data_IF_404403244652
#
_entry.id   IF_404403244652
#
_cell.length_a   1.000
_cell.length_b   1.000
_cell.length_c   1.000
_cell.angle_alpha   90.00
_cell.angle_beta   90.00
_cell.angle_gamma   90.00
#
_symmetry.space_group_name_H-M   'P 1'
#
loop_
_entity.id
_entity.type
_entity.pdbx_description
1 polymer ?
#
# COMPACT_ATOMS: atom_id res chain seq x y z
N UNK A 1 17.28 7.90 25.78
CA UNK A 1 16.88 8.60 24.26
C UNK A 1 17.85 7.35 22.89
N UNK A 2 16.62 7.28 22.37
CA UNK A 2 17.76 6.36 21.46
C UNK A 2 17.15 6.65 19.87
N UNK A 3 18.29 6.78 19.18
CA UNK A 3 18.25 7.05 17.55
C UNK A 3 17.26 6.41 17.12
N UNK A 4 16.84 7.46 15.72
CA UNK A 4 15.74 6.78 15.01
C UNK A 4 15.81 5.48 14.51
N UNK A 5 17.28 5.16 14.24
CA UNK A 5 17.82 3.66 13.48
C UNK A 5 17.54 2.88 14.33
N UNK A 6 17.49 3.06 15.72
CA UNK A 6 17.54 1.67 17.15
C UNK A 6 16.11 1.63 17.12
N UNK A 7 15.24 2.58 17.17
CA UNK A 7 13.50 2.46 17.19
C UNK A 7 12.97 1.53 16.37
N UNK A 8 13.71 1.95 15.14
CA UNK A 8 13.03 1.05 14.01
C UNK A 8 13.78 -0.76 13.49
N UNK A 9 14.66 -0.75 14.63
CA UNK A 9 15.50 -2.03 14.92
C UNK A 9 14.20 -2.80 16.05
N UNK A 10 14.24 -1.92 17.36
CA UNK A 10 13.35 -2.41 17.92
C UNK A 10 11.99 -2.88 17.76
N UNK A 11 11.39 -2.27 16.93
CA UNK A 11 10.52 -2.49 15.58
C UNK A 11 10.35 -4.16 15.18
N UNK A 12 11.33 -4.09 14.77
CA UNK A 12 11.74 -5.55 13.88
C UNK A 12 11.97 -6.90 15.05
N UNK A 13 12.16 -6.72 15.91
CA UNK A 13 12.03 -6.98 17.44
C UNK A 13 11.33 -7.76 17.79
N UNK A 14 10.07 -7.23 17.72
CA UNK A 14 8.95 -7.05 18.54
C UNK A 14 8.44 -8.30 18.46
N UNK A 15 7.82 -9.20 18.84
CA UNK A 15 7.44 -10.73 18.67
C UNK A 15 5.73 -10.22 17.66
N UNK A 16 5.48 -10.83 16.63
CA UNK A 16 3.95 -10.81 15.65
C UNK A 16 3.12 -11.67 16.69
N UNK A 17 1.92 -11.16 16.89
CA UNK A 17 0.86 -12.34 16.94
C UNK A 17 0.03 -12.79 16.15
N UNK A 18 -0.04 -14.15 15.78
CA UNK A 18 -0.98 -14.33 14.88
C UNK A 18 -2.64 -13.60 14.86
N UNK A 19 -2.84 -13.20 13.81
CA UNK A 19 -3.79 -12.62 13.67
C UNK A 19 -5.14 -13.24 13.01
N UNK A 20 -6.23 -13.46 13.58
CA UNK A 20 -7.40 -14.10 13.00
C UNK A 20 -7.74 -13.90 11.37
N UNK A 21 -8.02 -15.00 11.14
CA UNK A 21 -8.54 -15.08 9.47
C UNK A 21 -10.06 -15.13 9.23
N UNK A 22 -10.47 -14.04 8.52
CA UNK A 22 -11.91 -13.66 8.31
C UNK A 22 -12.25 -14.26 6.07
N UNK A 23 -13.03 -14.90 5.93
CA UNK A 23 -13.15 -15.15 4.65
C UNK A 23 -14.40 -13.35 4.28
N UNK A 24 -13.91 -12.90 3.41
CA UNK A 24 -14.10 -11.78 2.66
C UNK A 24 -14.48 -11.71 1.37
N UNK A 25 -15.56 -10.74 0.88
CA UNK A 25 -15.50 -10.35 -1.10
C UNK A 25 -14.56 -9.87 -1.00
N UNK A 26 -14.40 -10.33 -2.82
CA UNK A 26 -13.33 -9.39 -3.07
C UNK A 26 -13.18 -7.70 -3.35
N UNK A 27 -15.21 -7.11 -2.96
CA UNK A 27 -15.17 -5.62 -3.63
C UNK A 27 -14.86 -5.47 -2.17
N UNK A 28 -14.81 -5.87 -1.02
CA UNK A 28 -14.09 -5.21 0.40
C UNK A 28 -12.98 -5.23 0.68
N UNK A 29 -12.12 -6.18 -0.27
CA UNK A 29 -10.71 -6.71 0.27
C UNK A 29 -9.47 -6.01 -0.11
N UNK A 30 -10.05 -4.18 -0.64
CA UNK A 30 -9.00 -3.14 -1.18
C UNK A 30 -8.30 -2.89 0.16
N UNK A 31 -7.22 -2.79 -0.19
CA UNK A 31 -6.04 -2.73 1.69
C UNK A 31 -5.91 -3.78 2.38
N UNK A 32 -6.91 -5.00 2.44
CA UNK A 32 -6.76 -6.40 3.58
C UNK A 32 -5.51 -6.96 3.03
N UNK A 33 -4.98 -7.76 3.98
CA UNK A 33 -3.64 -8.69 3.37
C UNK A 33 -3.84 -9.94 3.66
N UNK A 34 -3.59 -10.82 2.76
CA UNK A 34 -3.84 -12.33 2.74
C UNK A 34 -3.33 -13.39 3.24
N UNK A 35 -3.95 -13.83 4.24
CA UNK A 35 -3.93 -15.04 4.80
C UNK A 35 -3.18 -16.39 4.07
N UNK A 36 -3.17 -16.53 3.09
CA UNK A 36 -2.64 -17.58 2.63
C UNK A 36 -2.81 -17.46 0.87
N UNK A 37 -1.64 -17.93 0.08
CA UNK A 37 -1.27 -17.70 -1.06
C UNK A 37 -2.22 -17.79 -2.23
N UNK A 38 -2.33 -17.10 -2.90
CA UNK A 38 -3.42 -17.51 -4.04
C UNK A 38 -2.54 -18.05 -5.56
N UNK A 39 -3.20 -19.24 -5.47
CA UNK A 39 -2.57 -20.29 -6.21
C UNK A 39 -3.17 -20.07 -7.75
N UNK A 40 -2.57 -19.72 -9.10
CA UNK A 40 -2.96 -20.12 -10.13
C UNK A 40 -3.85 -21.45 -10.64
N UNK A 41 -5.44 -21.19 -10.37
CA UNK A 41 -5.95 -22.20 -10.89
C UNK A 41 -6.85 -22.62 -12.57
N UNK A 42 -6.54 -21.27 -13.44
CA UNK A 42 -6.48 -21.10 -14.39
C UNK A 42 -5.29 -20.15 -14.80
N UNK A 43 -4.76 -20.92 -15.86
CA UNK A 43 -3.43 -20.66 -16.70
C UNK A 43 -3.72 -19.32 -17.33
N UNK A 44 -3.63 -18.40 -17.37
CA UNK A 44 -3.30 -16.41 -17.90
C UNK A 44 -2.70 -16.56 -18.76
N UNK A 45 -3.51 -16.41 -20.39
CA UNK A 45 -4.61 -16.21 -21.03
C UNK A 45 -4.94 -18.43 -20.53
N UNK A 46 -6.27 -18.78 -20.84
CA UNK A 46 -6.59 -20.09 -20.11
C UNK A 46 -6.64 -21.00 -21.50
N UNK A 47 -6.46 -20.64 -22.57
CA UNK A 47 -6.35 -21.30 -23.94
C UNK A 47 -5.97 -20.25 -24.67
N UNK A 48 -5.33 -21.04 -25.93
CA UNK A 48 -4.48 -20.24 -27.17
C UNK A 48 -5.74 -19.25 -27.57
N UNK A 49 -5.03 -17.65 -27.65
CA UNK A 49 -6.56 -16.77 -27.93
C UNK A 49 -5.61 -15.83 -28.71
N UNK A 50 -6.69 -14.86 -30.48
CA UNK A 50 -6.36 -14.61 -31.10
C UNK A 50 -5.28 -13.05 -30.32
N UNK A 51 -4.64 -12.43 -30.66
CA UNK A 51 -4.11 -11.07 -30.03
C UNK A 51 -4.64 -10.09 -31.28
N UNK A 52 -4.92 -10.26 -32.34
CA UNK A 52 -5.78 -9.52 -33.28
C UNK A 52 -6.92 -9.80 -33.87
N UNK A 53 -7.86 -8.83 -34.84
CA UNK A 53 -9.10 -9.27 -35.72
C UNK A 53 -8.01 -9.77 -37.16
N UNK A 54 -8.59 -11.35 -37.30
CA UNK A 54 -7.61 -11.57 -38.92
C UNK A 54 -8.56 -12.70 -39.16
N UNK A 55 -7.27 -12.95 -39.78
CA UNK A 55 -7.64 -14.63 -39.98
C UNK A 55 -6.32 -15.54 -39.21
N UNK A 56 -7.41 -16.73 -39.45
CA UNK A 56 -6.33 -18.45 -38.52
C UNK A 56 -5.86 -18.58 -39.66
N UNK A 57 -4.25 -19.16 -40.15
CA UNK A 57 -4.09 -20.41 -40.72
C UNK A 57 -3.35 -21.08 -40.65
N UNK A 58 -2.94 -22.92 -41.07
CA UNK A 58 -1.72 -23.61 -41.30
C UNK A 58 -0.71 -22.64 -41.89
N UNK A 59 0.49 -22.97 -41.73
CA UNK A 59 1.68 -21.90 -42.75
C UNK A 59 1.54 -22.43 -43.79
N UNK A 60 1.18 -23.79 -44.40
CA UNK A 60 1.39 -24.28 -45.31
C UNK A 60 0.33 -24.10 -46.51
N UNK A 61 -0.53 -23.14 -45.87
CA UNK A 61 -1.89 -22.37 -46.45
C UNK A 61 -1.64 -21.01 -47.56
N UNK A 62 -0.39 -20.39 -46.37
CA UNK A 62 -0.49 -18.84 -46.55
C UNK A 62 -0.06 -18.86 -48.13
N UNK A 63 -0.45 -17.62 -48.75
CA UNK A 63 -0.45 -17.24 -49.92
C UNK A 63 -0.73 -18.21 -50.86
N UNK A 64 -2.02 -18.86 -51.19
CA UNK A 64 -3.11 -19.72 -51.33
C UNK A 64 -4.36 -18.99 -50.59
N UNK A 65 -5.10 -19.14 -52.06
CA UNK A 65 -6.86 -19.17 -52.11
C UNK A 65 -7.25 -19.96 -50.73
N UNK A 66 -7.65 -19.54 -50.20
CA UNK A 66 -7.83 -20.73 -48.86
C UNK A 66 -9.67 -20.52 -48.19
N UNK A 67 -10.18 -21.60 -48.38
CA UNK A 67 -11.78 -21.34 -48.08
C UNK A 67 -11.59 -21.14 -46.42
N UNK A 68 -12.81 -20.25 -46.15
CA UNK A 68 -13.31 -19.56 -44.87
C UNK A 68 -14.53 -20.67 -44.43
N UNK A 69 -13.75 -21.47 -43.54
CA UNK A 69 -14.54 -22.64 -42.95
C UNK A 69 -15.74 -22.10 -41.96
N UNK A 70 -15.41 -21.02 -40.98
CA UNK A 70 -15.61 -20.47 -40.00
C UNK A 70 -15.06 -18.92 -39.43
N UNK A 71 -16.27 -18.06 -39.00
CA UNK A 71 -16.07 -17.07 -37.81
C UNK A 71 -16.46 -17.35 -37.05
N UNK A 72 -15.53 -17.02 -35.82
CA UNK A 72 -15.21 -17.09 -34.64
C UNK A 72 -14.66 -15.75 -33.68
N UNK A 73 -15.79 -15.73 -32.56
CA UNK A 73 -15.98 -14.54 -31.47
C UNK A 73 -15.71 -14.75 -30.65
N UNK A 74 -14.92 -13.53 -29.76
CA UNK A 74 -14.65 -14.03 -28.03
C UNK A 74 -16.20 -14.97 -27.69
N UNK A 75 -16.07 -15.70 -27.07
CA UNK A 75 -17.04 -16.57 -26.29
C UNK A 75 -17.04 -17.66 -27.07
N UNK A 76 -17.06 -17.74 -28.12
CA UNK A 76 -17.16 -19.15 -28.94
C UNK A 76 -16.39 -19.84 -28.46
N UNK A 77 -17.26 -21.22 -28.15
CA UNK A 77 -16.77 -22.48 -27.72
C UNK A 77 -16.70 -23.47 -29.77
N UNK A 78 -14.90 -23.92 -29.62
CA UNK A 78 -14.72 -23.76 -31.31
C UNK A 78 -13.43 -25.22 -30.61
N UNK A 79 -13.39 -26.07 -29.28
CA UNK A 79 -12.87 -26.85 -28.56
C UNK A 79 -13.06 -28.02 -29.59
N UNK A 80 -13.60 -28.26 -30.55
CA UNK A 80 -13.84 -29.33 -31.25
C UNK A 80 -13.79 -29.00 -32.50
N UNK A 81 -13.64 -27.99 -32.81
CA UNK A 81 -13.42 -27.53 -34.53
C UNK A 81 -11.79 -27.88 -34.45
N UNK A 82 -11.41 -28.81 -35.56
CA UNK A 82 -10.32 -29.24 -36.31
C UNK A 82 -10.64 -27.86 -37.72
N UNK A 83 -9.71 -27.13 -38.13
CA UNK A 83 -9.28 -26.19 -39.48
C UNK A 83 -8.21 -27.20 -40.26
N UNK A 84 -8.71 -28.04 -41.42
CA UNK A 84 -8.11 -28.44 -41.79
C UNK A 84 -7.69 -28.14 -43.54
N UNK A 85 -6.27 -28.76 -44.14
CA UNK A 85 -5.35 -27.94 -44.96
C UNK A 85 -6.72 -27.39 -46.17
N UNK A 86 -6.44 -26.33 -46.85
CA UNK A 86 -6.87 -25.18 -47.49
C UNK A 86 -8.24 -24.60 -46.87
N UNK A 87 -8.21 -24.62 -45.52
CA UNK A 87 -9.09 -23.94 -44.69
C UNK A 87 -8.93 -23.10 -43.83
N UNK A 88 -9.44 -21.99 -43.73
CA UNK A 88 -8.97 -21.00 -42.63
C UNK A 88 -10.38 -20.29 -41.89
N UNK A 89 -9.98 -19.68 -40.67
CA UNK A 89 -10.78 -19.18 -40.36
C UNK A 89 -10.72 -18.07 -40.25
N UNK A 90 -12.03 -16.77 -40.07
CA UNK A 90 -12.12 -15.66 -39.41
C UNK A 90 -12.36 -15.34 -37.79
N UNK A 91 -11.59 -14.74 -37.45
CA UNK A 91 -11.23 -15.03 -36.14
C UNK A 91 -10.73 -13.26 -35.32
N UNK A 92 -11.77 -13.41 -34.45
CA UNK A 92 -11.36 -11.81 -33.40
C UNK A 92 -10.96 -11.71 -32.42
N UNK A 93 -10.06 -10.80 -32.08
CA UNK A 93 -9.47 -10.62 -30.39
C UNK A 93 -9.77 -11.39 -29.26
N UNK A 94 -9.18 -11.70 -28.63
CA UNK A 94 -9.46 -12.84 -27.29
C UNK A 94 -10.52 -14.28 -27.86
N UNK A 95 -10.82 -14.60 -29.16
CA UNK A 95 -11.41 -15.43 -29.48
C UNK A 95 -10.47 -17.56 -29.21
N UNK A 96 -11.01 -18.10 -28.84
CA UNK A 96 -9.55 -19.20 -28.68
C UNK A 96 -9.53 -19.59 -30.40
N UNK A 97 -8.40 -19.87 -30.19
CA UNK A 97 -7.76 -20.72 -31.19
C UNK A 97 -7.69 -22.03 -31.56
N UNK A 98 -8.92 -22.54 -32.54
CA UNK A 98 -8.80 -23.91 -33.12
C UNK A 98 -7.96 -24.84 -33.06
N UNK A 99 -8.04 -26.29 -33.38
CA UNK A 99 -7.03 -27.13 -33.90
C UNK A 99 -6.48 -26.90 -35.08
N UNK A 100 -5.25 -27.11 -35.31
CA UNK A 100 -4.70 -26.80 -36.56
C UNK A 100 -4.40 -25.07 -37.05
N UNK A 101 -4.81 -24.55 -36.51
CA UNK A 101 -4.26 -23.13 -36.44
C UNK A 101 -3.31 -22.82 -36.10
N UNK A 102 -1.96 -22.31 -37.30
CA UNK A 102 -0.27 -22.07 -36.23
C UNK A 102 -0.29 -20.33 -36.70
N UNK A 103 -1.06 -19.96 -37.41
CA UNK A 103 -0.33 -18.39 -37.56
C UNK A 103 -2.07 -17.62 -37.55
N UNK A 104 -2.12 -15.92 -37.16
CA UNK A 104 -3.14 -15.42 -37.38
C UNK A 104 -2.54 -14.30 -38.07
N UNK A 105 -3.08 -13.91 -39.26
CA UNK A 105 -2.52 -12.59 -40.30
C UNK A 105 -3.73 -11.59 -39.72
N UNK A 106 -3.22 -10.64 -39.03
CA UNK A 106 -4.17 -9.56 -39.21
C UNK A 106 -5.35 -8.90 -40.49
N UNK A 107 -6.35 -8.26 -40.11
CA UNK A 107 -7.40 -8.54 -41.52
C UNK A 107 -6.90 -7.34 -42.26
N UNK A 108 -5.83 -6.36 -42.00
CA UNK A 108 -5.06 -5.33 -42.30
C UNK A 108 -3.95 -5.80 -43.56
N UNK A 109 -3.49 -7.00 -42.90
CA UNK A 109 -2.43 -7.85 -43.53
C UNK A 109 -2.77 -8.49 -45.10
N UNK A 110 -4.00 -8.75 -44.89
CA UNK A 110 -4.53 -9.53 -46.03
C UNK A 110 -4.79 -9.18 -47.36
N UNK A 111 -4.18 -9.97 -48.35
CA UNK A 111 -4.58 -9.72 -49.78
C UNK A 111 -5.71 -9.80 -50.49
N UNK A 112 -6.89 -10.60 -49.80
CA UNK A 112 -8.21 -10.65 -50.21
C UNK A 112 -8.82 -11.13 -49.06
N UNK A 113 -9.88 -10.68 -48.64
CA UNK A 113 -10.44 -10.89 -47.32
C UNK A 113 -12.49 -11.24 -47.86
N UNK A 114 -12.57 -12.08 -48.37
CA UNK A 114 -14.41 -12.13 -48.50
C UNK A 114 -15.13 -13.46 -47.71
N UNK A 115 -16.64 -13.52 -47.55
CA UNK A 115 -17.18 -14.38 -47.09
C UNK A 115 -16.85 -15.56 -47.18
N UNK A 116 -16.22 -16.48 -47.95
CA UNK A 116 -16.02 -18.12 -48.28
C UNK A 116 -14.91 -18.02 -48.56
N UNK A 117 -13.59 -16.88 -48.77
CA UNK A 117 -12.24 -17.43 -49.14
C UNK A 117 -11.33 -16.40 -48.63
N UNK A 118 -10.40 -16.62 -48.25
CA UNK A 118 -9.48 -15.55 -47.74
C UNK A 118 -8.12 -16.15 -48.66
N UNK A 119 -7.10 -14.49 -48.66
CA UNK A 119 -5.71 -14.73 -49.02
C UNK A 119 -5.33 -13.73 -48.35
N UNK A 120 -4.41 -14.86 -47.73
CA UNK A 120 -2.80 -14.08 -46.84
C UNK A 120 -1.08 -14.21 -47.86
N UNK A 121 -0.63 -12.90 -47.22
CA UNK A 121 0.34 -12.58 -47.57
C UNK A 121 1.90 -14.43 -47.33
N UNK A 122 2.69 -14.58 -47.88
CA UNK A 122 3.55 -15.88 -47.30
C UNK A 122 4.38 -15.51 -45.98
N UNK A 123 4.61 -14.38 -45.65
CA UNK A 123 5.50 -13.77 -44.79
C UNK A 123 5.06 -13.59 -43.51
N UNK A 124 4.63 -14.68 -42.72
CA UNK A 124 4.20 -14.66 -41.40
C UNK A 124 5.14 -15.93 -40.63
N UNK A 125 4.85 -15.82 -39.33
CA UNK A 125 5.83 -17.09 -38.80
C UNK A 125 4.30 -18.09 -37.83
N UNK A 126 5.24 -19.05 -37.74
CA UNK A 126 4.14 -19.62 -36.67
C UNK A 126 4.18 -18.92 -35.48
N UNK A 127 3.27 -19.45 -34.80
CA UNK A 127 2.64 -18.72 -33.77
C UNK A 127 2.22 -16.78 -33.50
N UNK A 128 2.66 -16.28 -35.06
CA UNK A 128 2.42 -14.78 -34.64
C UNK A 128 1.08 -14.45 -34.45
N UNK A 129 0.92 -13.35 -33.73
CA UNK A 129 -0.75 -13.11 -33.34
C UNK A 129 -1.51 -14.29 -32.42
N UNK A 130 -0.98 -15.18 -31.73
CA UNK A 130 -1.17 -15.83 -30.96
C UNK A 130 -1.00 -16.23 -29.59
N UNK A 131 -1.43 -15.36 -28.42
CA UNK A 131 -1.30 -15.64 -27.21
C UNK A 131 -1.61 -16.77 -26.51
N UNK A 132 -0.12 -17.42 -26.37
CA UNK A 132 -0.29 -18.97 -25.73
C UNK A 132 -1.20 -19.30 -24.68
N UNK A 133 -1.16 -20.22 -24.28
CA UNK A 133 -2.08 -20.63 -22.91
C UNK A 133 -0.90 -20.74 -21.79
N UNK A 134 -1.41 -19.87 -20.49
CA UNK A 134 -0.26 -19.80 -19.69
C UNK A 134 0.77 -18.35 -19.67
N UNK A 135 0.92 -18.07 -21.08
CA UNK A 135 2.23 -17.06 -21.10
C UNK A 135 2.59 -16.03 -19.65
N UNK A 136 1.27 -15.53 -19.42
CA UNK A 136 1.42 -14.51 -18.24
C UNK A 136 1.49 -15.31 -17.26
N UNK A 137 0.60 -16.36 -16.76
CA UNK A 137 0.56 -16.90 -15.36
C UNK A 137 0.21 -18.80 -15.78
N UNK A 138 1.23 -19.38 -15.40
CA UNK A 138 1.40 -20.88 -15.36
C UNK A 138 0.34 -21.24 -14.38
N UNK A 139 -0.79 -22.77 -14.76
CA UNK A 139 -1.19 -23.86 -13.58
C UNK A 139 -0.28 -23.31 -12.71
N UNK A 140 -1.01 -23.88 -11.24
CA UNK A 140 -0.14 -23.89 -10.10
C UNK A 140 0.58 -22.94 -9.27
N UNK A 141 1.15 -22.08 -10.06
CA UNK A 141 2.00 -20.74 -9.32
C UNK A 141 1.49 -19.89 -8.55
N UNK A 142 2.41 -19.52 -7.50
CA UNK A 142 1.86 -18.31 -6.79
C UNK A 142 1.41 -16.89 -7.61
N UNK A 143 0.40 -16.85 -7.45
CA UNK A 143 -0.07 -15.49 -8.45
C UNK A 143 0.05 -14.00 -7.30
N UNK A 144 -0.43 -14.35 -6.08
CA UNK A 144 -0.41 -13.15 -4.69
C UNK A 144 -0.15 -14.26 -3.70
N UNK A 145 1.39 -13.58 -3.21
CA UNK A 145 1.65 -14.38 -1.86
C UNK A 145 0.73 -13.90 -0.92
N UNK A 146 0.72 -14.95 -0.27
CA UNK A 146 0.46 -14.66 1.33
C UNK A 146 1.26 -13.56 2.26
N UNK A 147 0.20 -12.44 2.81
CA UNK A 147 1.17 -11.67 3.58
C UNK A 147 1.30 -10.26 2.91
N UNK A 148 0.60 -10.49 1.63
CA UNK A 148 0.34 -9.28 0.68
C UNK A 148 -0.32 -8.08 1.00
N UNK A 149 -0.45 -7.26 1.10
CA UNK A 149 -1.83 -5.94 1.33
C UNK A 149 -2.36 -6.09 -0.33
N UNK A 150 -2.97 -5.90 -0.03
CA UNK A 150 -4.39 -5.97 -1.90
C UNK A 150 -4.26 -4.44 -2.50
N UNK A 151 -3.80 -4.20 -3.71
CA UNK A 151 -4.39 -3.39 -4.17
C UNK A 151 -5.62 -3.67 -4.97
N UNK A 152 -5.76 -3.03 -6.32
CA UNK A 152 -6.74 -2.99 -6.86
C UNK A 152 -5.84 -4.05 -8.37
N UNK A 153 -4.98 -3.98 -8.53
CA UNK A 153 -4.11 -4.94 -9.47
C UNK A 153 -3.70 -6.67 -8.81
N UNK A 154 -4.05 -6.62 -7.80
CA UNK A 154 -3.92 -7.92 -6.98
C UNK A 154 -5.54 -8.18 -7.04
N UNK A 155 -6.63 -7.60 -6.67
CA UNK A 155 -7.72 -8.01 -6.43
C UNK A 155 -8.45 -8.53 -8.20
N UNK A 156 -8.19 -7.74 -9.13
CA UNK A 156 -8.22 -8.39 -10.90
C UNK A 156 -7.49 -9.52 -10.68
N UNK A 157 -6.49 -9.60 -10.60
CA UNK A 157 -5.65 -10.73 -10.58
C UNK A 157 -6.48 -11.94 -9.94
N UNK A 158 -6.41 -11.99 -8.69
CA UNK A 158 -7.81 -12.79 -8.09
C UNK A 158 -9.45 -13.14 -8.65
N UNK A 159 -9.12 -12.23 -8.95
CA UNK A 159 -10.71 -12.18 -9.58
C UNK A 159 -10.70 -12.73 -11.10
N UNK A 160 -9.04 -12.47 -11.81
CA UNK A 160 -9.29 -13.93 -13.25
C UNK A 160 -9.29 -15.23 -12.80
N UNK A 161 -9.04 -15.81 -12.03
CA UNK A 161 -9.17 -16.93 -11.66
C UNK A 161 -10.55 -17.20 -10.91
N UNK A 162 -11.63 -16.50 -11.34
CA UNK A 162 -13.01 -16.69 -10.68
C UNK A 162 -13.28 -16.79 -9.61
N UNK A 163 -12.21 -16.73 -8.41
CA UNK A 163 -12.79 -16.58 -7.31
C UNK A 163 -13.58 -15.22 -6.58
N UNK A 164 -14.61 -15.22 -6.05
CA UNK A 164 -15.66 -14.62 -5.21
C UNK A 164 -14.96 -13.71 -3.97
N UNK A 165 -13.99 -14.47 -3.55
CA UNK A 165 -14.02 -14.36 -1.98
C UNK A 165 -12.37 -14.59 -1.35
N UNK A 166 -12.06 -14.63 -0.84
CA UNK A 166 -10.61 -14.30 -0.21
C UNK A 166 -10.69 -15.03 1.46
N UNK A 167 -9.56 -15.51 1.83
CA UNK A 167 -8.92 -15.51 2.99
C UNK A 167 -8.10 -14.43 3.20
N UNK A 168 -8.64 -13.65 4.30
CA UNK A 168 -7.67 -12.10 4.95
C UNK A 168 -7.55 -12.05 6.41
N UNK A 169 -5.90 -11.86 6.76
CA UNK A 169 -6.57 -11.25 7.85
C UNK A 169 -7.22 -9.89 8.42
N UNK A 170 -7.68 -10.77 9.51
CA UNK A 170 -8.54 -9.14 10.04
C UNK A 170 -7.50 -7.81 10.47
N UNK A 171 -8.49 -7.03 10.52
CA UNK A 171 -7.56 -5.72 10.53
C UNK A 171 -7.03 -5.53 11.82
N UNK A 172 -6.30 -4.80 12.14
CA UNK A 172 -5.51 -4.69 13.53
C UNK A 172 -6.79 -3.81 14.06
N UNK A 173 -7.22 -4.03 15.65
CA UNK A 173 -7.98 -2.89 16.11
C UNK A 173 -7.34 -2.08 16.94
N UNK A 174 -7.69 -0.84 16.39
CA UNK A 174 -6.46 0.55 17.17
C UNK A 174 -7.62 1.39 17.86
N UNK A 175 -7.10 1.29 19.21
CA UNK A 175 -7.69 2.29 19.98
C UNK A 175 -7.11 4.15 19.92
N UNK A 176 -8.12 4.60 19.38
CA UNK A 176 -7.52 6.21 19.35
C UNK A 176 -8.38 7.24 20.17
N UNK A 177 -7.26 8.05 21.22
CA UNK A 177 -8.10 8.85 21.87
C UNK A 177 -7.02 10.21 22.16
N UNK A 178 -7.23 11.10 22.70
CA UNK A 178 -6.52 12.41 23.12
C UNK A 178 -6.96 12.89 24.14
N UNK A 179 -5.56 13.39 24.84
CA UNK A 179 -5.80 13.83 26.43
C UNK A 179 -5.42 15.29 26.69
N UNK A 180 -5.98 16.17 27.30
CA UNK A 180 -5.66 17.35 27.43
C UNK A 180 -6.60 18.30 27.93
N UNK A 181 -6.55 19.08 28.70
CA UNK A 181 -7.49 19.93 29.29
C UNK A 181 -8.11 21.27 28.44
N UNK A 182 -6.76 21.55 27.66
CA UNK A 182 -7.03 22.53 26.40
C UNK A 182 -7.50 21.77 25.36
N UNK A 183 -8.08 20.05 25.25
CA UNK A 183 -8.63 20.39 23.94
C UNK A 183 -10.24 20.07 23.66
N UNK A 184 -10.69 20.75 22.47
CA UNK A 184 -12.35 20.40 22.45
C UNK A 184 -12.55 19.90 21.27
N UNK A 185 -13.59 18.82 21.33
CA UNK A 185 -14.11 18.41 20.54
C UNK A 185 -14.23 19.20 19.28
N UNK A 186 -14.42 18.63 17.88
CA UNK A 186 -14.55 19.07 16.53
C UNK A 186 -16.09 19.56 16.76
N UNK A 187 -16.56 20.49 15.98
CA UNK A 187 -17.81 21.39 15.97
C UNK A 187 -18.25 21.56 17.70
N UNK A 188 -17.64 22.24 18.08
CA UNK A 188 -17.67 22.62 19.52
C UNK A 188 -16.77 24.20 19.57
N UNK A 189 -17.71 25.10 20.65
CA UNK A 189 -17.21 26.36 20.15
C UNK A 189 -15.90 26.45 21.43
N UNK A 190 -14.71 26.35 20.74
CA UNK A 190 -13.40 26.56 21.65
C UNK A 190 -13.40 27.99 21.93
N UNK A 191 -12.73 27.65 23.97
CA UNK A 191 -12.51 29.00 24.65
C UNK A 191 -11.27 29.27 24.19
N UNK A 192 -11.12 30.53 24.56
CA UNK A 192 -10.38 31.50 24.27
C UNK A 192 -8.76 30.73 24.71
N UNK A 193 -8.44 29.69 25.77
CA UNK A 193 -7.30 28.89 26.05
C UNK A 193 -7.28 27.42 25.87
N UNK A 194 -8.32 27.03 24.88
CA UNK A 194 -8.66 26.22 24.43
C UNK A 194 -8.34 25.97 22.31
N UNK A 195 -8.12 24.36 21.98
CA UNK A 195 -7.65 24.04 21.09
C UNK A 195 -8.38 22.97 20.41
N UNK A 196 -8.40 23.16 19.04
CA UNK A 196 -9.39 21.93 18.75
C UNK A 196 -8.21 20.77 18.45
N UNK A 197 -9.22 19.33 18.80
CA UNK A 197 -8.01 18.08 18.46
C UNK A 197 -7.97 18.09 16.82
N UNK A 198 -6.90 18.44 16.09
CA UNK A 198 -6.93 17.98 14.60
C UNK A 198 -5.44 16.84 14.78
N UNK A 199 -4.89 16.19 16.08
CA UNK A 199 -4.63 15.16 15.28
C UNK A 199 -5.26 13.92 15.31
N UNK A 200 -6.23 13.60 16.27
CA UNK A 200 -6.92 12.82 16.03
C UNK A 200 -7.52 11.88 14.72
N UNK A 201 -7.97 13.53 13.57
CA UNK A 201 -8.86 13.55 12.52
C UNK A 201 -7.82 12.66 11.16
N UNK A 202 -6.16 13.47 12.11
CA UNK A 202 -4.90 13.22 10.98
C UNK A 202 -4.66 12.23 11.08
N UNK A 203 -4.35 11.17 11.78
CA UNK A 203 -4.20 10.36 12.31
C UNK A 203 -5.32 8.59 12.04
N UNK A 204 -6.46 9.53 12.43
CA UNK A 204 -7.77 8.77 11.76
C UNK A 204 -7.46 8.26 10.30
N UNK A 205 -7.73 9.14 9.54
CA UNK A 205 -7.28 9.52 7.85
C UNK A 205 -6.28 8.32 7.32
N UNK A 206 -5.14 8.82 8.05
CA UNK A 206 -3.90 7.86 7.91
C UNK A 206 -4.08 6.34 8.45
N UNK A 207 -4.62 6.04 9.22
CA UNK A 207 -5.35 4.99 9.50
C UNK A 207 -6.24 4.21 8.90
N UNK A 208 -6.52 4.18 7.87
CA UNK A 208 -7.75 3.98 6.79
C UNK A 208 -7.74 2.39 6.62
N UNK A 209 -6.82 1.67 6.64
CA UNK A 209 -6.46 0.31 5.76
C UNK A 209 -7.16 -0.59 7.35
N UNK A 210 -6.90 0.11 8.71
CA UNK A 210 -7.16 -0.63 9.97
C UNK A 210 -8.66 -0.36 10.67
N UNK A 211 -8.94 -1.40 11.80
CA UNK A 211 -10.20 -1.10 12.35
C UNK A 211 -9.64 0.08 13.53
N UNK A 212 -9.78 1.16 13.43
CA UNK A 212 -9.54 2.37 14.04
C UNK A 212 -10.86 2.84 14.50
N UNK A 213 -10.81 3.09 16.14
CA UNK A 213 -11.68 3.66 17.04
C UNK A 213 -11.40 5.06 17.92
N UNK A 214 -12.35 5.52 16.97
CA UNK A 214 -11.93 6.82 18.06
C UNK A 214 -12.73 7.16 19.21
N UNK A 215 -12.35 7.24 20.59
CA UNK A 215 -13.13 7.24 21.55
C UNK A 215 -12.98 8.30 22.55
N UNK A 216 -12.50 9.45 21.33
CA UNK A 216 -13.06 10.98 21.97
C UNK A 216 -12.05 11.53 22.56
N UNK A 217 -11.92 12.94 22.87
CA UNK A 217 -11.00 13.62 23.62
C UNK A 217 -11.65 13.34 25.11
N UNK A 218 -10.14 13.05 25.63
CA UNK A 218 -10.61 12.88 26.77
C UNK A 218 -9.69 13.76 28.14
N UNK A 219 -10.54 14.15 29.00
CA UNK A 219 -9.86 15.09 30.02
C UNK A 219 -8.58 14.68 30.97
N UNK A 220 -7.84 14.99 31.02
CA UNK A 220 -6.20 14.54 32.12
C UNK A 220 -6.99 13.91 33.53
N UNK A 221 -7.26 12.90 33.13
CA UNK A 221 -8.08 12.06 33.95
C UNK A 221 -7.05 10.81 34.41
N UNK A 222 -6.48 10.52 35.39
CA UNK A 222 -6.05 9.19 35.27
C UNK A 222 -6.61 7.92 35.10
N UNK A 223 -7.77 8.15 35.84
CA UNK A 223 -8.60 6.81 35.85
C UNK A 223 -9.18 6.54 34.61
N UNK A 224 -9.47 7.65 33.71
CA UNK A 224 -10.07 7.39 32.40
C UNK A 224 -8.85 6.86 31.82
N UNK A 225 -7.75 7.26 31.45
CA UNK A 225 -7.02 6.70 30.47
C UNK A 225 -6.10 5.62 31.53
N UNK A 226 -6.40 5.07 32.29
CA UNK A 226 -6.51 3.45 33.01
C UNK A 226 -7.27 2.73 32.53
N UNK A 227 -8.53 2.79 32.30
CA UNK A 227 -9.68 2.07 32.07
C UNK A 227 -9.73 1.91 30.55
N UNK A 228 -9.04 2.51 29.64
CA UNK A 228 -8.57 2.36 27.91
C UNK A 228 -7.64 1.53 28.29
N UNK A 229 -6.74 1.83 28.50
CA UNK A 229 -5.25 0.93 28.32
C UNK A 229 -5.15 -0.45 29.28
N UNK A 230 -6.55 -0.57 29.75
CA UNK A 230 -6.49 -1.87 30.11
C UNK A 230 -8.00 -2.49 29.81
N UNK A 231 -8.50 -1.86 28.40
CA UNK A 231 -9.17 -2.31 27.34
C UNK A 231 -7.84 -4.05 26.75
N UNK A 232 -8.63 -4.73 26.74
CA UNK A 232 -8.10 -6.43 25.90
C UNK A 232 -8.87 -5.97 24.68
N UNK A 233 -9.67 -5.39 24.20
CA UNK A 233 -10.14 -5.35 22.71
C UNK A 233 -9.50 -4.88 21.41
N UNK A 234 -8.38 -4.36 21.61
CA UNK A 234 -7.86 -3.44 20.82
C UNK A 234 -6.39 -4.02 20.75
N UNK A 235 -5.75 -4.41 20.00
CA UNK A 235 -4.38 -4.48 19.54
C UNK A 235 -3.05 -3.69 19.83
N UNK A 236 -3.82 -2.19 19.10
CA UNK A 236 -3.00 -1.38 19.53
C UNK A 236 -3.95 0.06 20.08
N UNK A 237 -2.91 0.62 21.37
CA UNK A 237 -3.71 1.91 21.60
C UNK A 237 -3.14 3.56 21.60
N UNK A 238 -3.51 4.41 20.70
CA UNK A 238 -2.89 5.38 20.50
C UNK A 238 -3.35 6.63 20.93
N UNK A 239 -2.24 7.04 21.84
CA UNK A 239 -2.79 8.65 22.02
C UNK A 239 -1.78 9.58 21.15
N UNK A 240 -2.67 10.59 20.98
CA UNK A 240 -2.89 11.63 20.22
C UNK A 240 -1.77 12.55 20.90
N UNK A 241 -1.91 12.59 21.88
CA UNK A 241 -1.41 13.63 22.79
C UNK A 241 -1.08 13.27 24.83
N UNK A 242 -0.38 14.04 25.54
CA UNK A 242 -0.13 13.41 26.70
C UNK A 242 1.08 13.26 26.99
N UNK A 243 2.02 12.45 25.98
CA UNK A 243 3.34 11.93 26.55
C UNK A 243 4.50 13.30 26.51
N UNK A 244 4.33 14.30 26.61
CA UNK A 244 5.07 15.56 26.96
C UNK A 244 6.10 14.91 28.36
N UNK A 245 6.58 16.11 28.51
CA UNK A 245 7.77 16.27 29.67
C UNK A 245 7.60 17.17 30.96
N UNK A 246 6.07 17.32 30.49
CA UNK A 246 5.91 18.35 32.03
C UNK A 246 4.95 17.42 33.12
N UNK A 247 4.33 17.96 33.91
CA UNK A 247 4.22 17.64 35.28
C UNK A 247 3.34 16.96 35.85
N UNK A 248 2.47 16.96 34.56
CA UNK A 248 0.86 16.17 34.57
C UNK A 248 1.16 15.06 33.30
N UNK A 249 1.99 14.35 32.95
CA UNK A 249 1.74 12.85 32.37
C UNK A 249 1.25 11.64 33.00
N UNK A 250 0.42 11.79 32.97
CA UNK A 250 -0.68 10.90 33.55
C UNK A 250 -0.70 9.53 32.70
N UNK A 251 -0.02 9.67 31.64
CA UNK A 251 0.05 8.53 30.61
C UNK A 251 0.89 7.56 30.76
N UNK A 252 2.34 8.16 30.93
CA UNK A 252 3.61 7.23 31.67
C UNK A 252 2.84 7.31 33.40
N UNK A 253 2.28 7.62 33.83
CA UNK A 253 2.42 7.50 35.42
C UNK A 253 1.42 6.29 35.27
N UNK A 254 0.45 6.27 34.67
CA UNK A 254 -0.76 4.97 34.16
C UNK A 254 0.11 3.54 33.84
N UNK A 255 0.76 3.86 32.56
CA UNK A 255 1.49 2.70 32.26
C UNK A 255 2.65 2.11 33.46
N UNK A 256 3.03 3.28 34.35
CA UNK A 256 4.38 2.47 35.01
C UNK A 256 3.36 1.93 36.11
N UNK A 257 2.66 2.14 36.56
CA UNK A 257 1.74 1.57 37.80
C UNK A 257 1.17 0.56 37.81
N UNK A 258 0.95 0.07 35.70
CA UNK A 258 0.69 -1.17 34.84
C UNK A 258 1.65 -2.06 34.88
N UNK A 259 2.76 -1.52 35.21
CA UNK A 259 3.95 -2.24 35.16
C UNK A 259 3.72 -2.67 33.28
N UNK A 260 3.61 -1.67 32.56
CA UNK A 260 4.06 -1.96 30.89
C UNK A 260 5.71 -1.98 30.87
N UNK A 261 5.78 -2.98 30.05
CA UNK A 261 7.14 -3.20 29.43
C UNK A 261 7.42 -2.12 28.49
N UNK A 262 7.99 -1.33 28.88
CA UNK A 262 8.82 0.10 28.19
C UNK A 262 9.41 -0.18 26.77
N UNK A 263 9.62 0.14 25.50
CA UNK A 263 10.82 -0.62 24.73
C UNK A 263 11.48 1.37 23.99
N UNK A 264 10.37 2.37 24.45
CA UNK A 264 11.22 3.00 24.52
C UNK A 264 9.97 4.57 24.80
N UNK A 265 10.88 5.58 25.41
CA UNK A 265 9.82 6.85 25.49
C UNK A 265 10.73 8.07 24.46
N UNK A 266 11.87 8.20 24.64
CA UNK A 266 11.75 9.08 23.63
C UNK A 266 12.93 8.40 22.50
N UNK A 267 12.62 9.27 21.17
CA UNK A 267 13.15 9.05 19.78
C UNK A 267 14.60 10.25 20.00
N UNK A 268 15.28 9.85 18.66
CA UNK A 268 16.39 10.92 18.65
C UNK A 268 16.07 11.95 17.62
N UNK A 269 14.55 12.55 16.96
CA UNK A 269 14.07 13.00 16.18
C UNK A 269 13.61 14.08 16.08
N UNK A 270 13.21 15.10 15.09
CA UNK A 270 13.17 16.76 14.90
C UNK A 270 12.04 16.51 13.63
N UNK A 271 10.94 16.90 13.67
CA UNK A 271 10.18 17.39 14.65
C UNK A 271 9.83 16.09 16.00
N UNK A 272 9.34 15.83 17.01
CA UNK A 272 8.73 14.63 17.10
C UNK A 272 9.89 13.70 18.35
N UNK A 273 10.41 14.18 18.89
CA UNK A 273 11.28 13.43 20.26
C UNK A 273 10.51 13.12 21.30
N UNK A 274 9.54 13.28 21.69
CA UNK A 274 8.65 12.55 22.40
C UNK A 274 7.89 11.87 21.92
N UNK A 275 8.13 10.40 22.16
CA UNK A 275 6.96 9.07 21.24
C UNK A 275 7.59 8.44 22.14
N UNK A 276 6.31 7.39 22.48
CA UNK A 276 6.29 6.12 23.53
C UNK A 276 6.01 5.11 22.76
N UNK A 277 6.50 4.29 23.31
CA UNK A 277 6.36 3.10 22.70
C UNK A 277 6.25 1.93 24.16
N UNK A 278 5.63 1.46 23.99
CA UNK A 278 4.95 0.18 25.11
C UNK A 278 4.45 -0.66 24.88
N UNK A 279 4.58 -1.87 25.72
CA UNK A 279 3.33 -2.98 25.81
C UNK A 279 2.63 -3.62 27.20
N UNK A 280 1.37 -3.47 27.28
CA UNK A 280 0.60 -2.99 28.50
C UNK A 280 -0.49 -4.76 28.04
N UNK A 281 -0.39 -5.85 28.76
CA UNK A 281 -0.99 -6.87 28.73
C UNK A 281 -0.79 -7.84 27.04
N UNK A 282 -1.69 -7.66 26.16
CA UNK A 282 -1.41 -7.88 25.14
C UNK A 282 -1.29 -7.13 23.86
N UNK A 283 -1.86 -5.80 24.37
CA UNK A 283 -1.71 -4.18 23.33
C UNK A 283 -0.58 -3.74 23.35
N UNK A 284 -0.43 -2.92 22.14
CA UNK A 284 1.09 -2.30 22.25
C UNK A 284 0.47 -0.70 22.54
N UNK A 285 1.35 0.09 23.17
CA UNK A 285 0.80 1.48 23.89
C UNK A 285 2.01 1.80 23.25
N UNK A 286 0.81 3.17 22.35
CA UNK A 286 1.85 4.37 21.41
C UNK A 286 1.53 5.74 22.30
N UNK A 287 2.55 6.44 22.30
CA UNK A 287 2.03 7.85 22.74
C UNK A 287 2.56 8.83 21.97
N UNK A 288 1.57 9.44 20.93
CA UNK A 288 2.65 10.45 20.03
C UNK A 288 2.27 11.77 20.58
N UNK A 289 3.29 12.71 19.70
CA UNK A 289 4.14 13.83 20.21
C UNK A 289 2.38 14.36 20.44
N UNK A 290 2.15 15.87 20.98
CA UNK A 290 1.16 16.44 21.19
C UNK A 290 1.11 17.37 19.76
N UNK A 291 2.52 18.13 19.29
CA UNK A 291 2.61 18.99 18.53
C UNK A 291 1.89 18.50 17.57
N UNK A 292 0.90 19.11 16.56
CA UNK A 292 0.23 18.62 15.54
C UNK A 292 1.18 18.41 14.19
N UNK A 293 2.53 18.77 13.67
CA UNK A 293 3.42 18.53 12.85
C UNK A 293 3.89 17.12 13.19
N UNK A 294 4.65 17.53 14.81
CA UNK A 294 5.01 16.19 15.00
C UNK A 294 4.22 15.08 14.95
N UNK A 295 2.98 14.98 15.61
CA UNK A 295 2.43 14.26 15.40
C UNK A 295 2.59 13.27 14.10
N UNK A 296 2.15 13.51 12.72
CA UNK A 296 1.64 12.94 12.07
C UNK A 296 3.28 12.60 11.61
N UNK A 297 3.88 13.27 11.43
CA UNK A 297 5.11 12.89 11.16
C UNK A 297 6.02 11.62 11.38
N UNK A 298 5.76 11.51 12.67
CA UNK A 298 6.45 10.34 13.96
C UNK A 298 5.44 9.17 13.30
N UNK A 299 3.84 9.05 13.43
CA UNK A 299 3.25 8.68 12.64
C UNK A 299 3.58 7.63 11.73
N UNK A 300 4.04 8.61 10.63
CA UNK A 300 4.10 8.28 8.97
C UNK A 300 5.39 7.60 9.11
N UNK A 301 6.19 8.04 10.05
CA UNK A 301 7.65 7.61 9.42
C UNK A 301 8.38 6.34 10.36
N UNK A 302 7.53 6.73 11.65
CA UNK A 302 7.90 5.80 12.78
C UNK A 302 7.44 4.88 13.53
N UNK A 303 5.78 5.24 12.96
CA UNK A 303 4.63 4.34 13.85
C UNK A 303 3.68 3.33 12.77
N UNK A 304 3.90 3.77 11.92
CA UNK A 304 3.22 3.20 10.13
C UNK A 304 3.83 1.85 9.80
N UNK A 305 5.42 1.68 9.48
CA UNK A 305 6.14 0.59 9.79
C UNK A 305 5.48 -0.36 10.81
N UNK A 306 5.44 0.19 11.86
CA UNK A 306 5.26 -0.71 13.01
C UNK A 306 4.16 -1.54 12.82
N UNK A 307 2.92 -1.00 12.88
CA UNK A 307 1.38 -1.34 12.24
C UNK A 307 1.59 -2.22 11.28
N UNK A 308 1.97 -1.95 10.49
CA UNK A 308 1.63 -3.01 8.87
C UNK A 308 2.69 -4.24 9.73
N UNK A 309 3.66 -3.93 9.95
CA UNK A 309 4.20 -5.21 10.56
C UNK A 309 3.77 -6.14 11.44
N UNK A 310 3.00 -5.81 12.48
CA UNK A 310 1.62 -6.09 13.67
C UNK A 310 0.56 -6.55 12.93
N UNK A 311 0.32 -5.82 11.39
CA UNK A 311 -0.76 -6.67 10.41
C UNK A 311 0.16 -7.87 9.39
N UNK A 312 1.07 -7.99 9.53
CA UNK A 312 1.38 -8.86 8.88
C UNK A 312 1.97 -8.80 7.40
N UNK A 313 2.10 -7.30 7.32
CA UNK A 313 2.11 -7.18 5.87
C UNK A 313 3.62 -6.94 5.65
N UNK A 314 4.31 -8.12 4.87
CA UNK A 314 5.61 -8.43 4.77
C UNK A 314 6.05 -7.22 3.60
N UNK A 315 5.70 -6.51 2.53
CA UNK A 315 6.09 -6.26 1.47
C UNK A 315 6.07 -4.29 1.79
N UNK A 316 5.59 -4.39 3.21
CA UNK A 316 5.66 -3.10 3.69
C UNK A 316 7.17 -2.22 3.77
N UNK A 317 7.46 -1.44 3.52
CA UNK A 317 9.04 -0.39 3.61
C UNK A 317 8.93 0.66 3.36
N UNK A 318 9.31 1.38 3.91
CA UNK A 318 9.68 3.27 3.86
C UNK A 318 10.67 2.59 2.76
N UNK A 319 10.23 3.52 1.38
CA UNK A 319 10.81 3.26 0.41
C UNK A 319 11.53 4.74 -0.26
N UNK A 320 12.30 5.23 0.46
CA UNK A 320 12.85 6.68 0.24
C UNK A 320 13.92 6.83 -0.90
N UNK A 321 13.52 7.70 -2.00
CA UNK A 321 14.97 7.47 -2.68
C UNK A 321 15.35 8.64 -2.64
N UNK A 322 16.72 8.70 -3.82
CA UNK A 322 17.90 9.89 -3.76
C UNK A 322 17.41 11.13 -4.50
N UNK A 323 17.06 12.20 -3.84
CA UNK A 323 17.11 13.27 -4.94
C UNK A 323 18.33 14.40 -4.59
N UNK A 324 18.57 15.26 -5.39
CA UNK A 324 19.25 16.68 -4.91
C UNK A 324 18.95 17.62 -4.42
N UNK A 325 19.10 18.24 -3.38
CA UNK A 325 18.80 19.25 -2.64
C UNK A 325 19.39 20.53 -3.20
N UNK A 326 18.11 21.49 -3.85
CA UNK A 326 18.19 22.74 -4.47
C UNK A 326 19.08 23.99 -4.07
N UNK A 327 19.27 24.12 -2.47
CA UNK A 327 20.25 24.29 -1.72
C UNK A 327 21.02 24.25 -0.50
N UNK A 328 22.00 24.65 -0.25
CA UNK A 328 22.64 23.86 1.21
C UNK A 328 21.61 24.47 2.26
N UNK A 329 21.21 23.77 2.94
CA UNK A 329 20.57 23.76 3.88
C UNK A 329 21.45 23.87 5.47
N UNK A 330 21.35 24.52 6.62
CA UNK A 330 22.14 24.11 7.81
C UNK A 330 21.25 23.93 8.68
N UNK A 331 21.84 22.87 9.67
CA UNK A 331 21.30 22.32 10.39
C UNK A 331 21.13 22.68 12.02
N UNK A 332 20.45 23.05 12.65
CA UNK A 332 20.69 23.11 14.08
C UNK A 332 20.30 21.93 15.03
N UNK A 333 21.57 21.75 15.98
CA UNK A 333 21.60 20.73 16.72
C UNK A 333 22.16 19.14 15.84
N UNK A 334 22.13 18.22 16.89
CA UNK A 334 22.82 16.77 16.26
C UNK A 334 21.59 15.64 16.22
N UNK A 335 20.23 16.13 16.16
CA UNK A 335 19.63 15.29 16.06
C UNK A 335 19.43 14.82 14.42
N UNK A 336 18.67 13.80 14.39
CA UNK A 336 17.91 13.37 12.63
C UNK A 336 17.04 14.04 12.72
N UNK A 337 16.96 15.06 11.18
CA UNK A 337 15.81 15.98 11.28
C UNK A 337 14.69 15.33 9.49
N UNK A 338 13.42 15.30 10.19
CA UNK A 338 11.93 15.38 9.31
C UNK A 338 12.35 16.62 8.48
N UNK A 339 12.71 16.79 7.28
CA UNK A 339 12.45 17.84 6.80
C UNK A 339 11.74 18.17 5.87
N UNK A 340 9.92 18.97 5.78
CA UNK A 340 9.40 19.04 5.04
C UNK A 340 10.00 20.09 3.32
N UNK A 341 9.40 19.13 2.47
CA UNK A 341 9.62 19.94 1.18
C UNK A 341 8.64 19.71 -0.11
N UNK A 342 9.46 20.02 -1.40
CA UNK A 342 8.36 19.50 -2.73
C UNK A 342 9.08 18.50 -3.31
N UNK A 343 9.23 17.91 -3.68
CA UNK A 343 9.63 17.24 -4.76
C UNK A 343 9.76 17.56 -6.27
N UNK A 344 10.26 18.15 -7.20
CA UNK A 344 10.15 18.26 -7.99
C UNK A 344 11.52 18.51 -9.17
N UNK A 345 11.39 17.85 -10.56
CA UNK A 345 12.60 18.19 -11.51
C UNK A 345 13.79 17.17 -10.92
N UNK A 346 13.46 16.31 -10.32
CA UNK A 346 14.81 15.70 -9.38
C UNK A 346 15.22 16.64 -8.34
N UNK A 347 14.91 17.84 -7.88
CA UNK A 347 14.98 18.42 -6.42
C UNK A 347 14.17 18.42 -5.49
N UNK A 348 14.96 17.53 -4.43
CA UNK A 348 14.18 18.51 -3.33
C UNK A 348 14.61 19.90 -2.64
N UNK A 349 13.02 20.60 -2.67
CA UNK A 349 13.02 21.84 -2.39
C UNK A 349 12.17 22.07 -0.53
N UNK A 350 13.56 22.51 0.57
CA UNK A 350 12.94 22.18 1.90
C UNK A 350 11.58 23.30 1.86
N UNK A 351 10.83 22.98 2.60
CA UNK A 351 9.63 24.54 2.89
C UNK A 351 10.08 25.03 3.93
N UNK A 352 9.95 26.60 3.42
CA UNK A 352 10.38 27.72 4.06
C UNK A 352 11.91 27.75 4.73
N UNK A 353 12.83 26.97 4.20
CA UNK A 353 14.15 26.52 4.20
C UNK A 353 14.29 26.24 5.75
N UNK A 354 13.69 24.76 6.01
CA UNK A 354 13.05 24.01 7.31
C UNK A 354 12.98 25.66 8.89
N UNK A 355 12.54 26.59 8.06
CA UNK A 355 12.18 27.79 9.15
C UNK A 355 10.22 27.59 9.59
N UNK A 356 10.25 26.59 10.54
CA UNK A 356 8.29 26.38 10.95
C UNK A 356 9.00 25.28 12.27
N UNK A 357 7.99 26.12 12.98
CA UNK A 357 8.13 25.18 14.71
C UNK A 357 6.85 23.53 14.18
N UNK A 358 7.11 22.95 15.17
CA UNK A 358 6.53 21.67 15.33
C UNK A 358 5.11 21.66 15.48
N UNK A 359 4.58 22.75 15.62
CA UNK A 359 3.14 22.96 15.53
C UNK A 359 2.62 23.44 14.10
N UNK A 360 3.24 23.52 13.01
CA UNK A 360 2.96 24.09 11.79
C UNK A 360 2.03 23.29 10.81
N UNK A 361 0.93 23.05 11.04
CA UNK A 361 0.03 21.73 10.54
C UNK A 361 -0.14 21.70 9.05
N UNK A 362 -0.27 23.60 8.28
CA UNK A 362 -0.26 24.46 7.60
C UNK A 362 1.09 23.90 6.38
N UNK A 363 2.03 23.55 7.30
CA UNK A 363 3.28 22.93 5.93
C UNK A 363 2.79 21.59 5.43
N UNK A 364 2.23 20.46 5.84
CA UNK A 364 1.61 19.20 5.91
C UNK A 364 0.43 19.78 4.11
N UNK A 365 -0.02 20.27 4.35
CA UNK A 365 -0.97 20.91 3.26
C UNK A 365 -0.41 21.53 1.89
N UNK A 366 1.15 22.18 2.11
CA UNK A 366 1.90 22.95 0.94
C UNK A 366 2.59 21.70 1.17
N UNK A 367 3.35 20.43 0.97
CA UNK A 367 4.23 19.70 0.68
C UNK A 367 3.98 18.45 0.58
N UNK A 368 5.13 17.49 -0.49
CA UNK A 368 4.54 16.60 -0.77
C UNK A 368 5.74 15.03 -0.37
N UNK A 369 6.71 16.01 0.22
CA UNK A 369 7.83 14.66 0.57
C UNK A 369 8.28 15.63 2.18
N UNK A 370 9.00 14.49 2.39
CA UNK A 370 9.69 14.65 3.72
C UNK A 370 10.73 13.68 3.37
N UNK A 371 12.15 14.82 3.35
CA UNK A 371 13.51 14.12 3.79
C UNK A 371 14.06 14.12 5.09
N UNK A 372 14.60 12.47 5.14
CA UNK A 372 15.61 12.29 6.44
C UNK A 372 16.70 12.11 6.46
N UNK A 373 16.74 12.80 7.37
CA UNK A 373 18.40 13.49 7.20
C UNK A 373 19.18 12.61 8.77
N UNK A 374 19.77 11.96 8.95
CA UNK A 374 20.83 11.49 9.61
C UNK A 374 21.24 12.24 11.21
N UNK A 375 21.35 11.66 12.23
CA UNK A 375 21.71 12.29 13.39
C UNK A 375 22.93 13.39 13.26
N UNK A 376 23.75 14.04 13.83
CA UNK A 376 24.71 14.50 13.74
C UNK A 376 24.99 15.30 12.30
N UNK A 377 24.13 15.75 10.93
CA UNK A 377 24.36 16.67 10.30
C UNK A 377 23.95 17.72 10.24
N UNK A 378 25.27 18.75 10.00
CA UNK A 378 24.71 20.07 10.45
C UNK A 378 24.99 20.63 9.27
N UNK A 379 25.16 20.97 7.79
CA UNK A 379 25.09 20.77 6.64
C UNK A 379 24.75 20.10 5.85
N UNK A 380 22.99 20.27 5.35
CA UNK A 380 22.74 19.52 3.98
C UNK A 380 23.19 20.16 2.62
N UNK A 381 23.81 18.93 1.81
CA UNK A 381 24.07 19.44 0.35
C UNK A 381 24.49 18.49 -0.63
N UNK A 382 24.04 18.60 -1.70
CA UNK A 382 23.97 17.00 -2.79
C UNK A 382 23.38 16.42 -2.33
N UNK A 383 22.72 14.92 -2.63
CA UNK A 383 22.22 13.98 -2.81
C UNK A 383 22.12 13.61 -1.24
N UNK A 384 19.81 13.49 -1.32
CA UNK A 384 19.32 13.38 0.09
C UNK A 384 18.19 11.72 -0.17
N UNK A 385 17.39 11.05 0.94
CA UNK A 385 17.01 10.36 0.69
C UNK A 385 15.68 11.11 1.27
N UNK A 386 14.40 11.04 0.28
CA UNK A 386 13.46 11.47 0.42
C UNK A 386 12.10 10.40 0.48
N UNK A 387 11.18 10.98 1.28
CA UNK A 387 10.25 9.97 1.35
C UNK A 387 9.00 11.05 0.48
N UNK A 388 7.63 10.34 -0.51
CA UNK A 388 7.09 11.23 -0.95
C UNK A 388 5.93 10.43 0.25
N UNK A 389 4.56 11.63 0.22
CA UNK A 389 3.57 11.58 1.03
C UNK A 389 2.23 10.44 0.16
N UNK A 390 2.61 10.11 -0.89
CA UNK A 390 1.17 9.89 -1.46
C UNK A 390 2.08 8.18 -2.06
N UNK A 391 3.09 7.70 -1.89
CA UNK A 391 3.84 6.55 -2.03
C UNK A 391 3.35 5.24 -1.23
#
# INVERSE_FOLDING_TARGET
>A
MISFKEALKIHSSIPIKPLEIEVISLFESIGRILAEDIICIHALPKFNQSAMDGYGFKMQDLGKKTQVVQRIFAGDDVSALEVKENECVKIMTGAMVPKGIETIVPIECMLESHTNFALAPKDFKINANIRQKGENASLNSVLVPKNTRLNYGHIALIASQGLKEIKAFRKLKIALFSSGDELVPLGQNALECQVYDVNSVGIFNMLKNYNTHFLGVLKDDKNLQLKILESQDYDVILSSAGVSVGDKDFFKDALKEKNALFYYEKVNLKPGKPVTLARLNQSMIIGLPGNPLSCLLVLRVLILPLLERLSLNKDFKLKPFKAQINAPLKLKGERAHLILGNYSNHQFIPYNNNRYDSGAIQALARVDSIALIDEGVRLVQGEIEILRFEN
#
